data_IF_081246483212
#
_entry.id   IF_081246483212
#
_cell.length_a   1.000
_cell.length_b   1.000
_cell.length_c   1.000
_cell.angle_alpha   90.00
_cell.angle_beta   90.00
_cell.angle_gamma   90.00
#
_symmetry.space_group_name_H-M   'P 1'
#
loop_
_entity.id
_entity.type
_entity.pdbx_description
1 polymer ?
#
# COMPACT_ATOMS: atom_id res chain seq x y z
N UNK A 1 12.48 3.17 20.34
CA UNK A 1 13.14 1.55 19.75
C UNK A 1 12.32 1.32 18.31
N UNK A 2 13.46 1.04 17.01
CA UNK A 2 13.04 1.04 16.03
C UNK A 2 12.85 -0.56 15.51
N UNK A 3 12.12 -1.07 14.80
CA UNK A 3 12.33 -2.86 14.21
C UNK A 3 11.62 -2.61 13.04
N UNK A 4 12.06 -3.68 12.63
CA UNK A 4 11.90 -4.37 11.06
C UNK A 4 10.14 -5.26 11.38
N UNK A 5 9.47 -5.21 10.60
CA UNK A 5 8.25 -5.85 10.69
C UNK A 5 8.14 -6.75 9.27
N UNK A 6 8.20 -8.16 10.21
CA UNK A 6 8.21 -8.92 8.61
C UNK A 6 6.42 -8.97 8.24
N UNK A 7 6.31 -9.20 7.15
CA UNK A 7 5.23 -9.01 6.34
C UNK A 7 4.70 -9.86 5.27
N UNK A 8 3.77 -11.10 5.83
CA UNK A 8 3.84 -11.92 4.31
C UNK A 8 2.83 -11.38 3.13
N UNK A 9 3.53 -11.95 1.51
CA UNK A 9 2.97 -11.35 0.70
C UNK A 9 1.23 -11.39 0.79
N UNK A 10 1.07 -12.53 0.76
CA UNK A 10 -0.77 -12.83 0.83
C UNK A 10 -1.82 -12.28 1.95
N UNK A 11 -0.51 -11.76 3.03
CA UNK A 11 -1.42 -11.20 3.99
C UNK A 11 -1.82 -9.57 3.71
N UNK A 12 -0.86 -9.35 3.01
CA UNK A 12 -1.08 -8.21 2.70
C UNK A 12 -1.62 -7.62 1.33
N UNK A 13 -1.90 -8.70 0.52
CA UNK A 13 -2.60 -8.79 -0.68
C UNK A 13 -4.09 -8.37 -0.71
N UNK A 14 -4.47 -6.98 -1.43
CA UNK A 14 -5.87 -7.13 -1.74
C UNK A 14 -6.65 -8.11 -2.38
N UNK A 15 -7.93 -8.16 -1.30
CA UNK A 15 -8.95 -9.22 -1.27
C UNK A 15 -9.98 -8.87 -3.05
N UNK A 16 -9.97 -10.10 -3.63
CA UNK A 16 -10.22 -9.72 -5.51
C UNK A 16 -11.42 -8.93 -5.85
N UNK A 17 -12.34 -8.74 -4.55
CA UNK A 17 -13.51 -8.04 -4.63
C UNK A 17 -12.94 -6.10 -4.57
N UNK A 18 -12.36 -6.13 -3.84
CA UNK A 18 -11.60 -5.07 -3.36
C UNK A 18 -10.42 -4.29 -5.25
N UNK A 19 -9.84 -5.61 -5.58
CA UNK A 19 -9.22 -4.77 -6.92
C UNK A 19 -10.40 -4.86 -7.88
N UNK A 20 -11.93 -5.56 -7.66
CA UNK A 20 -12.68 -5.38 -8.97
C UNK A 20 -13.84 -3.64 -9.18
N UNK A 21 -13.54 -3.76 -7.70
CA UNK A 21 -14.29 -2.18 -7.01
C UNK A 21 -12.99 -1.08 -7.76
N UNK A 22 -11.87 -1.17 -7.87
CA UNK A 22 -11.02 -0.10 -8.27
C UNK A 22 -11.37 -0.03 -9.51
N UNK A 23 -11.60 -1.60 -10.40
CA UNK A 23 -11.96 -1.29 -11.81
C UNK A 23 -13.37 -1.12 -12.23
N UNK A 24 -13.93 -0.56 -11.28
CA UNK A 24 -15.04 -0.27 -11.49
C UNK A 24 -16.12 -1.27 -11.52
N UNK A 25 -16.32 -2.22 -11.01
CA UNK A 25 -17.38 -3.03 -10.58
C UNK A 25 -17.46 -3.21 -9.54
N UNK A 26 -18.98 -3.38 -9.41
CA UNK A 26 -19.49 -2.92 -7.94
C UNK A 26 -19.48 -4.50 -7.72
N UNK A 27 -19.85 -4.51 -5.90
CA UNK A 27 -19.94 -5.86 -5.26
C UNK A 27 -21.71 -6.26 -6.05
N UNK A 28 -21.75 -7.86 -6.22
CA UNK A 28 -23.11 -8.32 -6.43
C UNK A 28 -23.10 -8.44 -7.95
N UNK A 29 -22.18 -7.52 -9.25
CA UNK A 29 -22.42 -7.42 -10.12
C UNK A 29 -21.35 -8.91 -10.95
N UNK A 30 -21.99 -8.83 -12.37
CA UNK A 30 -21.38 -10.25 -12.93
C UNK A 30 -20.14 -9.50 -13.46
N UNK A 31 -19.38 -10.40 -13.05
CA UNK A 31 -17.97 -10.33 -13.62
C UNK A 31 -17.66 -11.19 -14.63
N UNK A 32 -17.06 -10.27 -15.80
CA UNK A 32 -17.08 -10.76 -17.59
C UNK A 32 -15.66 -12.18 -16.91
N UNK A 33 -15.76 -13.36 -17.26
CA UNK A 33 -14.77 -14.60 -17.48
C UNK A 33 -13.07 -13.82 -17.51
N UNK A 34 -12.98 -13.06 -18.04
CA UNK A 34 -11.71 -12.50 -18.29
C UNK A 34 -11.23 -11.84 -17.83
N UNK A 35 -12.00 -11.04 -16.83
CA UNK A 35 -11.16 -9.81 -16.09
C UNK A 35 -11.50 -10.74 -14.80
N UNK A 36 -11.68 -11.50 -14.52
CA UNK A 36 -11.71 -12.73 -12.75
C UNK A 36 -10.36 -13.08 -13.41
N UNK A 37 -10.11 -13.97 -14.38
CA UNK A 37 -8.42 -14.33 -15.17
C UNK A 37 -7.64 -13.60 -14.73
N UNK A 38 -7.79 -12.25 -15.06
CA UNK A 38 -6.76 -10.96 -14.61
C UNK A 38 -6.06 -11.02 -13.48
N UNK A 39 -7.95 -10.68 -12.30
CA UNK A 39 -7.11 -10.70 -11.25
C UNK A 39 -6.69 -11.76 -10.27
N UNK A 40 -6.87 -13.18 -10.84
CA UNK A 40 -6.33 -14.54 -10.53
C UNK A 40 -4.75 -14.34 -10.91
N UNK A 41 -4.38 -13.79 -12.03
CA UNK A 41 -3.03 -13.90 -12.95
C UNK A 41 -2.68 -12.94 -12.18
N UNK A 42 -2.85 -11.70 -11.97
CA UNK A 42 -2.04 -10.77 -10.86
C UNK A 42 -1.86 -11.57 -9.79
N UNK A 43 -2.65 -11.75 -8.95
CA UNK A 43 -2.95 -12.21 -7.66
C UNK A 43 -1.63 -13.21 -7.61
N UNK A 44 -1.38 -14.05 -8.55
CA UNK A 44 -0.34 -15.41 -8.49
C UNK A 44 0.97 -14.54 -8.73
N UNK A 45 0.92 -13.76 -9.78
CA UNK A 45 2.01 -12.45 -9.85
C UNK A 45 2.58 -12.04 -8.88
N UNK A 46 1.40 -11.31 -8.44
CA UNK A 46 1.85 -10.72 -6.65
C UNK A 46 2.32 -11.55 -6.03
N UNK A 47 1.83 -12.40 -5.31
CA UNK A 47 2.07 -13.69 -4.21
C UNK A 47 4.07 -13.77 -4.63
N UNK A 48 4.13 -14.30 -5.90
CA UNK A 48 5.30 -14.75 -6.47
C UNK A 48 6.59 -13.50 -6.41
N UNK A 49 5.75 -12.50 -6.17
CA UNK A 49 7.10 -10.65 -6.71
C UNK A 49 7.14 -10.29 -5.42
N UNK A 50 6.11 -9.97 -4.86
CA UNK A 50 5.87 -9.05 -3.88
C UNK A 50 6.90 -9.40 -2.42
N UNK A 51 7.85 -8.53 -1.69
CA UNK A 51 8.84 -8.94 -0.85
C UNK A 51 8.25 -7.53 0.24
N UNK A 52 7.73 -7.48 0.75
CA UNK A 52 6.58 -6.86 2.12
C UNK A 52 7.66 -7.15 3.22
N UNK A 53 8.24 -5.43 3.50
CA UNK A 53 8.87 -5.25 4.77
C UNK A 53 8.02 -3.96 5.02
N UNK A 54 8.22 -3.94 6.55
CA UNK A 54 7.57 -2.42 7.42
C UNK A 54 9.23 -1.87 7.95
N UNK A 55 9.25 -0.98 8.32
CA UNK A 55 10.11 -0.13 9.40
C UNK A 55 8.90 0.49 10.39
N UNK A 56 8.98 0.39 11.54
CA UNK A 56 8.20 0.88 12.96
C UNK A 56 9.43 1.68 13.47
N UNK A 57 9.52 2.91 14.02
CA UNK A 57 9.95 3.57 15.26
C UNK A 57 9.07 4.53 15.93
N UNK A 58 9.36 4.11 17.07
CA UNK A 58 8.64 4.81 17.90
C UNK A 58 9.56 6.48 18.29
N UNK A 59 8.71 7.77 18.09
CA UNK A 59 8.79 8.78 18.05
C UNK A 59 8.28 9.10 19.46
N UNK A 60 9.22 10.51 19.92
CA UNK A 60 8.84 11.21 20.98
C UNK A 60 7.61 12.60 20.86
N UNK A 61 6.80 13.05 21.38
CA UNK A 61 5.93 14.50 20.93
C UNK A 61 7.10 15.79 20.01
N UNK A 62 7.91 15.42 20.96
CA UNK A 62 9.00 17.00 20.59
C UNK A 62 9.57 16.35 19.23
N UNK A 63 9.72 15.40 18.89
CA UNK A 63 10.13 14.63 17.60
C UNK A 63 9.57 14.59 16.83
N UNK A 64 8.21 14.35 16.91
CA UNK A 64 7.21 14.58 16.33
C UNK A 64 6.82 16.08 15.74
N UNK A 65 7.00 16.95 16.01
CA UNK A 65 7.13 18.26 15.39
C UNK A 65 7.86 18.26 14.22
N UNK A 66 9.21 18.43 14.51
CA UNK A 66 10.23 18.14 13.75
C UNK A 66 9.93 17.43 12.08
N UNK A 67 9.44 16.37 12.77
CA UNK A 67 9.32 15.66 11.27
C UNK A 67 7.89 15.89 10.89
N UNK A 68 6.92 16.38 11.51
CA UNK A 68 5.65 17.08 11.02
C UNK A 68 5.81 18.44 10.42
N UNK A 69 6.72 19.26 10.73
CA UNK A 69 6.42 20.84 10.16
C UNK A 69 7.36 20.43 9.23
N UNK A 70 8.65 19.19 9.07
CA UNK A 70 9.36 18.63 7.80
C UNK A 70 9.88 20.03 6.88
N UNK A 71 9.41 19.90 5.32
CA UNK A 71 9.56 20.55 4.41
C UNK A 71 8.48 21.92 3.97
N UNK A 72 7.32 21.64 5.42
CA UNK A 72 6.48 22.94 5.37
C UNK A 72 5.22 22.26 4.59
N UNK A 73 4.97 20.98 4.15
CA UNK A 73 4.35 20.64 2.86
C UNK A 73 2.83 19.83 2.89
N UNK A 74 2.63 19.81 4.30
CA UNK A 74 1.51 19.23 4.85
C UNK A 74 0.49 20.18 4.99
N UNK A 75 -0.84 19.88 5.04
CA UNK A 75 -1.42 20.65 4.95
C UNK A 75 -2.38 21.46 6.00
N UNK A 76 -2.30 22.94 5.90
CA UNK A 76 -2.72 23.78 6.77
C UNK A 76 -3.77 23.14 7.82
N UNK A 77 -4.71 22.42 7.59
CA UNK A 77 -6.07 21.55 8.04
C UNK A 77 -6.10 20.15 8.53
N UNK A 78 -4.35 20.22 9.40
CA UNK A 78 -4.49 18.41 9.68
C UNK A 78 -4.85 18.09 11.27
N UNK A 79 -5.66 17.34 11.55
CA UNK A 79 -6.13 17.16 13.11
C UNK A 79 -4.73 16.70 13.68
N UNK A 80 -3.92 16.06 12.99
CA UNK A 80 -2.29 15.67 13.89
C UNK A 80 -1.57 16.43 15.00
N UNK A 81 -1.49 17.78 15.03
CA UNK A 81 -1.21 18.18 15.70
C UNK A 81 -1.98 18.59 17.47
N UNK A 82 -3.18 18.14 17.09
CA UNK A 82 -4.29 18.16 18.21
C UNK A 82 -4.57 16.19 18.89
N UNK A 83 -4.15 15.36 17.87
CA UNK A 83 -4.45 13.99 18.13
C UNK A 83 -2.68 14.54 19.08
N UNK A 84 -1.55 14.45 18.72
CA UNK A 84 -0.05 14.12 18.71
C UNK A 84 0.17 14.68 20.25
N UNK A 85 -0.43 16.24 20.64
CA UNK A 85 -0.76 17.00 21.81
C UNK A 85 -1.39 15.98 23.25
N UNK A 86 -2.08 15.16 22.53
CA UNK A 86 -2.81 13.97 23.89
C UNK A 86 -2.82 12.42 23.87
N UNK A 87 -1.67 12.36 22.51
CA UNK A 87 -1.21 10.76 22.35
C UNK A 87 -0.56 10.07 23.30
N UNK A 88 -0.81 9.23 24.23
CA UNK A 88 0.09 8.27 24.96
C UNK A 88 1.52 7.78 24.52
N UNK A 89 1.34 6.99 23.01
CA UNK A 89 2.54 6.56 22.94
C UNK A 89 2.04 6.63 20.95
N UNK A 90 3.48 7.23 20.20
CA UNK A 90 3.52 7.87 19.28
C UNK A 90 4.50 6.83 18.32
N UNK A 91 4.33 6.49 16.81
CA UNK A 91 5.29 5.72 16.22
C UNK A 91 4.93 6.22 14.74
N UNK A 92 6.19 6.26 14.12
CA UNK A 92 6.71 6.67 12.83
C UNK A 92 6.20 5.19 11.95
N UNK A 93 5.83 5.21 10.81
CA UNK A 93 5.99 3.55 9.68
C UNK A 93 6.79 3.81 8.36
N UNK A 94 6.97 2.95 8.03
CA UNK A 94 7.22 2.94 6.94
C UNK A 94 7.45 1.26 6.21
N UNK A 95 6.21 1.52 4.67
CA UNK A 95 5.90 -0.03 4.44
C UNK A 95 6.35 -0.24 2.96
N UNK A 96 6.86 -1.02 2.44
CA UNK A 96 7.29 -1.26 1.08
C UNK A 96 6.40 -2.85 0.57
N UNK A 97 6.33 -3.46 -0.55
CA UNK A 97 5.40 -4.32 -1.37
C UNK A 97 7.00 -4.78 -2.40
N UNK A 98 7.96 -4.21 -1.83
CA UNK A 98 9.28 -3.92 -2.78
C UNK A 98 9.98 -3.97 -4.05
N UNK A 99 10.73 -3.61 -4.77
CA UNK A 99 10.64 -3.48 -6.07
C UNK A 99 10.35 -4.18 -7.03
N UNK A 100 10.54 -5.42 -7.36
CA UNK A 100 10.47 -6.46 -7.87
C UNK A 100 8.66 -6.05 -8.56
N UNK A 101 7.62 -5.50 -8.06
CA UNK A 101 6.07 -5.48 -8.28
C UNK A 101 6.16 -4.56 -9.13
N UNK A 102 6.86 -3.38 -8.73
CA UNK A 102 6.77 -1.76 -9.87
C UNK A 102 7.57 -2.18 -10.86
N UNK A 103 8.45 -2.86 -11.07
CA UNK A 103 9.00 -3.46 -11.67
C UNK A 103 8.10 -4.29 -13.12
N UNK A 104 7.75 -5.23 -12.91
CA UNK A 104 6.57 -6.44 -13.00
C UNK A 104 5.66 -5.03 -14.07
N UNK A 105 5.32 -4.46 -13.03
CA UNK A 105 3.94 -3.58 -14.04
C UNK A 105 4.31 -2.55 -14.88
N UNK A 106 5.69 -2.19 -14.53
CA UNK A 106 6.39 -1.11 -15.91
C UNK A 106 6.43 -2.22 -16.95
N UNK A 107 6.56 -3.12 -16.89
CA UNK A 107 7.26 -4.08 -17.97
C UNK A 107 5.84 -4.81 -18.38
N UNK A 108 4.70 -4.77 -18.16
CA UNK A 108 3.31 -5.17 -18.38
C UNK A 108 3.22 -3.71 -19.27
N UNK A 109 3.12 -2.56 -19.01
CA UNK A 109 2.33 -1.26 -19.56
C UNK A 109 3.42 -1.27 -20.68
N UNK A 110 4.86 -1.73 -20.98
CA UNK A 110 5.69 -1.40 -21.96
C UNK A 110 5.27 -2.25 -22.67
N UNK A 111 4.69 -3.62 -22.50
CA UNK A 111 4.42 -4.77 -23.14
C UNK A 111 2.87 -4.92 -24.47
N UNK A 112 2.33 -3.76 -23.57
CA UNK A 112 0.94 -3.40 -24.41
C UNK A 112 0.02 -4.42 -23.34
N UNK A 113 0.23 -4.74 -22.26
CA UNK A 113 -0.25 -5.47 -21.29
C UNK A 113 -0.77 -5.04 -20.07
N UNK A 114 -1.34 -3.86 -20.64
CA UNK A 114 -1.87 -2.71 -19.73
C UNK A 114 -2.96 -3.08 -18.62
N UNK A 115 -3.60 -4.35 -19.41
CA UNK A 115 -4.92 -5.19 -18.91
C UNK A 115 -4.62 -5.98 -17.72
N UNK A 116 -3.85 -6.59 -17.57
CA UNK A 116 -3.03 -7.09 -16.29
C UNK A 116 -1.78 -5.80 -15.71
N UNK A 117 -1.62 -5.09 -16.00
CA UNK A 117 -0.57 -4.28 -15.50
C UNK A 117 -1.69 -3.08 -14.23
N UNK A 118 -3.00 -2.88 -14.65
CA UNK A 118 -3.97 -2.36 -13.60
C UNK A 118 -4.34 -2.88 -12.66
N UNK A 119 -3.86 -4.47 -12.50
CA UNK A 119 -5.07 -5.40 -11.64
C UNK A 119 -3.98 -5.21 -10.69
#
# INVERSE_FOLDING_TARGET
MTGIIPLAAIEVAPAPETVLRTQGIPEGHPVPKRVAGLVEEARDLYETLARPIGLLARISPSDFLDVYDGEGRNSERSPLPGIAARAGHMALFAATLGEPVSRKIKNLFAGNDAALGCM
#
